data_IF_472367824948
#
_entry.id   IF_472367824948
#
_cell.length_a   1.000
_cell.length_b   1.000
_cell.length_c   1.000
_cell.angle_alpha   90.00
_cell.angle_beta   90.00
_cell.angle_gamma   90.00
#
_symmetry.space_group_name_H-M   'P 1'
#
loop_
_entity.id
_entity.type
_entity.pdbx_description
1 polymer ?
#
# COMPACT_ATOMS: atom_id res chain seq x y z
N UNK A 1 44.90 -33.44 33.50
CA UNK A 1 45.45 -33.58 32.14
C UNK A 1 43.62 -32.64 31.44
N UNK A 2 43.90 -31.68 31.17
CA UNK A 2 43.89 -30.72 30.18
C UNK A 2 42.96 -31.80 29.60
N UNK A 3 41.88 -30.83 28.77
CA UNK A 3 41.93 -30.05 27.47
C UNK A 3 40.22 -29.37 27.17
N UNK A 4 39.58 -28.67 28.18
CA UNK A 4 38.94 -27.54 27.32
C UNK A 4 38.45 -27.55 25.95
N UNK A 5 37.44 -27.78 26.06
CA UNK A 5 36.86 -27.61 24.47
C UNK A 5 35.25 -26.53 24.74
N UNK A 6 35.29 -25.60 24.78
CA UNK A 6 34.51 -24.21 25.32
C UNK A 6 33.95 -24.32 23.85
N UNK A 7 32.54 -24.78 22.90
CA UNK A 7 32.50 -24.25 21.90
C UNK A 7 31.35 -22.88 22.01
N UNK A 8 31.32 -22.33 22.46
CA UNK A 8 30.42 -20.95 22.02
C UNK A 8 30.26 -20.56 20.51
N UNK A 9 29.74 -20.18 20.15
CA UNK A 9 29.35 -19.52 19.08
C UNK A 9 28.59 -20.50 18.27
N UNK A 10 27.12 -19.98 17.76
CA UNK A 10 26.61 -19.43 17.22
C UNK A 10 24.95 -18.99 17.01
N UNK A 11 23.79 -18.16 17.05
CA UNK A 11 23.36 -18.05 16.46
C UNK A 11 22.83 -16.68 16.33
N UNK A 12 23.31 -15.82 15.08
CA UNK A 12 23.05 -14.21 14.92
C UNK A 12 21.39 -14.09 14.87
N UNK A 13 20.89 -13.30 16.15
CA UNK A 13 19.71 -12.71 16.13
C UNK A 13 20.06 -11.39 16.36
N UNK A 14 20.53 -10.61 15.11
CA UNK A 14 20.02 -9.38 14.69
C UNK A 14 19.19 -9.13 13.83
N UNK A 15 17.59 -9.19 13.77
CA UNK A 15 16.92 -9.13 12.90
C UNK A 15 17.23 -7.23 12.69
N UNK A 16 17.98 -7.57 11.59
CA UNK A 16 18.23 -6.08 10.73
C UNK A 16 16.31 -6.10 10.03
N UNK A 17 15.07 -5.31 10.87
CA UNK A 17 14.22 -4.65 10.53
C UNK A 17 14.46 -3.98 9.40
N UNK A 18 13.92 -4.16 8.23
CA UNK A 18 14.46 -2.63 7.30
C UNK A 18 13.46 -1.66 8.26
N UNK A 19 14.17 -0.92 8.22
CA UNK A 19 13.43 0.62 8.76
C UNK A 19 12.88 0.78 7.32
N UNK A 20 11.44 0.62 7.46
CA UNK A 20 10.61 0.74 6.71
C UNK A 20 10.05 2.34 6.84
N UNK A 21 10.58 2.95 6.11
CA UNK A 21 9.74 4.71 6.21
C UNK A 21 8.39 4.92 6.63
N UNK A 22 7.72 3.85 6.57
CA UNK A 22 6.78 3.82 7.77
C UNK A 22 7.10 4.54 9.48
N UNK A 23 8.05 4.13 9.82
CA UNK A 23 8.43 4.56 11.25
C UNK A 23 8.19 5.98 11.56
N UNK A 24 8.79 6.76 9.96
CA UNK A 24 9.41 8.39 10.06
C UNK A 24 7.50 9.05 9.84
N UNK A 25 6.33 8.68 9.44
CA UNK A 25 5.84 9.27 8.73
C UNK A 25 4.78 9.50 10.59
N UNK A 26 3.66 10.10 10.00
CA UNK A 26 2.79 10.51 11.33
C UNK A 26 1.24 10.08 10.90
N UNK A 27 0.17 9.83 11.86
CA UNK A 27 -1.02 9.62 11.37
C UNK A 27 -1.65 10.96 10.96
N UNK A 28 -1.88 10.67 9.85
CA UNK A 28 -3.08 11.18 8.90
C UNK A 28 -4.49 10.62 8.89
N UNK A 29 -5.72 12.00 9.72
CA UNK A 29 -6.67 11.13 9.90
C UNK A 29 -7.39 11.64 8.45
N UNK A 30 -8.22 10.96 8.24
CA UNK A 30 -8.87 11.03 6.61
C UNK A 30 -10.86 11.73 6.93
N UNK A 31 -10.87 11.53 8.12
CA UNK A 31 -12.06 11.51 8.13
C UNK A 31 -12.56 13.22 7.90
N UNK A 32 -12.12 14.31 7.57
CA UNK A 32 -13.07 15.53 6.71
C UNK A 32 -12.84 15.12 5.88
N UNK A 33 -12.35 14.28 4.65
CA UNK A 33 -12.85 13.46 3.09
C UNK A 33 -13.61 12.28 3.02
N UNK A 34 -14.19 11.99 4.05
CA UNK A 34 -15.30 10.74 4.33
C UNK A 34 -14.77 9.99 3.90
N UNK A 35 -13.70 9.69 4.66
CA UNK A 35 -12.39 8.42 4.42
C UNK A 35 -13.04 7.61 5.88
N UNK A 36 -12.97 7.10 6.58
CA UNK A 36 -13.64 6.71 7.47
C UNK A 36 -12.06 5.63 8.35
N UNK A 37 -10.99 6.45 8.31
CA UNK A 37 -9.83 5.75 9.11
C UNK A 37 -8.44 6.73 8.78
N UNK A 38 -7.33 6.49 9.57
CA UNK A 38 -6.32 7.41 9.61
C UNK A 38 -5.18 6.38 8.98
N UNK A 39 -4.07 7.12 8.21
CA UNK A 39 -3.77 6.20 7.62
C UNK A 39 -1.74 7.21 8.05
N UNK A 40 -1.01 6.35 7.69
CA UNK A 40 0.66 7.20 8.13
C UNK A 40 0.99 7.77 6.99
N UNK A 41 1.25 9.05 7.23
CA UNK A 41 1.79 9.70 5.62
C UNK A 41 3.11 11.11 6.09
N UNK A 42 3.96 11.65 5.45
CA UNK A 42 4.64 12.15 5.42
C UNK A 42 4.71 13.88 6.11
N UNK A 43 5.17 14.23 6.63
CA UNK A 43 4.28 15.46 7.19
C UNK A 43 4.17 16.92 6.28
N UNK A 44 4.58 16.31 5.81
CA UNK A 44 5.02 17.40 3.94
C UNK A 44 3.74 16.86 3.31
N UNK A 45 3.10 15.97 3.61
CA UNK A 45 1.92 15.29 2.29
C UNK A 45 0.90 16.52 2.51
N UNK A 46 0.30 16.96 1.35
CA UNK A 46 -0.58 17.38 0.77
C UNK A 46 -2.12 16.48 0.19
N UNK A 47 -3.25 16.58 0.48
CA UNK A 47 -4.41 16.15 0.25
C UNK A 47 -5.09 16.92 -0.34
N UNK A 48 -5.63 16.21 -1.72
CA UNK A 48 -6.68 16.54 -2.22
C UNK A 48 -7.79 15.75 -3.27
N UNK A 49 -9.13 16.58 -2.60
CA UNK A 49 -10.02 15.66 -2.67
C UNK A 49 -11.08 16.37 -3.88
N UNK A 50 -11.61 15.27 -5.08
CA UNK A 50 -12.30 15.54 -5.80
C UNK A 50 -13.45 14.71 -5.36
N UNK A 51 -14.58 14.86 -5.96
CA UNK A 51 -15.52 14.00 -6.34
C UNK A 51 -16.16 14.02 -7.61
N UNK A 52 -16.24 12.49 -7.83
CA UNK A 52 -16.49 12.42 -9.17
C UNK A 52 -18.38 11.82 -9.61
N UNK A 53 -18.68 13.33 -9.70
CA UNK A 53 -20.23 13.07 -10.44
C UNK A 53 -21.22 12.57 -9.16
N UNK A 54 -20.75 12.37 -7.76
CA UNK A 54 -21.44 11.70 -6.58
C UNK A 54 -21.26 10.42 -6.38
N UNK A 55 -20.34 9.71 -7.00
CA UNK A 55 -20.58 8.17 -7.59
C UNK A 55 -19.54 7.59 -6.99
N UNK A 56 -18.06 8.57 -6.79
CA UNK A 56 -16.79 7.81 -6.21
C UNK A 56 -16.06 9.22 -5.64
N UNK A 57 -15.86 8.77 -4.48
CA UNK A 57 -14.76 9.91 -3.89
C UNK A 57 -13.57 9.61 -3.97
N UNK A 58 -12.65 10.94 -4.95
CA UNK A 58 -11.21 10.38 -5.29
C UNK A 58 -10.39 11.43 -3.90
N UNK A 59 -9.19 10.81 -3.23
CA UNK A 59 -8.79 11.58 -2.29
C UNK A 59 -7.17 11.09 -2.85
N UNK A 60 -6.49 11.68 -2.53
CA UNK A 60 -4.95 11.96 -3.29
C UNK A 60 -4.21 12.43 -1.91
N UNK A 61 -3.47 11.81 -1.57
CA UNK A 61 -2.82 12.11 -0.57
C UNK A 61 -0.97 12.35 -1.29
N UNK A 62 0.02 13.09 -1.44
CA UNK A 62 1.25 13.18 -1.80
C UNK A 62 2.08 14.41 -1.15
N UNK A 63 3.20 13.98 -1.15
CA UNK A 63 4.90 14.42 -0.98
C UNK A 63 6.24 14.16 -1.77
N UNK A 64 5.98 15.09 -2.58
CA UNK A 64 7.09 14.75 -3.83
C UNK A 64 8.61 14.51 -3.27
N UNK A 65 9.02 15.46 -1.91
CA UNK A 65 10.44 15.40 -1.49
C UNK A 65 10.28 13.91 -0.57
N UNK A 66 9.07 13.28 -0.14
CA UNK A 66 9.24 11.75 0.19
C UNK A 66 8.87 11.03 -0.62
N UNK A 67 8.89 10.78 -2.00
CA UNK A 67 8.63 9.85 -3.18
C UNK A 67 6.91 9.21 -2.72
N UNK A 68 6.14 9.81 -2.00
CA UNK A 68 5.07 9.44 -1.55
C UNK A 68 3.78 9.83 -2.63
N UNK A 69 3.17 8.99 -3.02
CA UNK A 69 1.69 9.11 -3.85
C UNK A 69 0.76 8.33 -3.26
N UNK A 70 -0.35 8.14 -2.53
CA UNK A 70 -1.61 7.36 -2.29
C UNK A 70 -2.46 8.13 -2.56
N UNK A 71 -3.46 7.23 -3.39
CA UNK A 71 -5.08 7.63 -3.66
C UNK A 71 -5.84 6.94 -2.89
N UNK A 72 -7.03 6.83 -2.74
CA UNK A 72 -7.98 6.21 -2.21
C UNK A 72 -9.00 6.64 -3.18
N UNK A 73 -9.65 5.94 -3.65
CA UNK A 73 -11.32 5.46 -4.17
C UNK A 73 -12.03 5.00 -3.67
N UNK A 74 -12.68 6.25 -3.02
CA UNK A 74 -14.20 5.63 -2.28
C UNK A 74 -15.13 5.47 -2.91
N UNK A 75 -16.08 4.92 -2.99
CA UNK A 75 -17.47 3.92 -3.67
C UNK A 75 -18.04 2.65 -2.82
N UNK A 76 -20.08 2.88 -3.59
CA UNK A 76 -20.41 2.01 -3.04
C UNK A 76 -19.75 0.53 -3.40
N UNK A 77 -19.38 -0.62 -2.01
CA UNK A 77 -18.79 -1.53 -2.54
C UNK A 77 -20.01 -2.48 -3.58
N UNK A 78 -19.57 -3.37 -4.03
CA UNK A 78 -20.31 -4.34 -5.08
C UNK A 78 -20.34 -5.84 -4.45
N UNK A 79 -19.50 -5.95 -3.32
CA UNK A 79 -20.30 -7.42 -2.41
C UNK A 79 -19.75 -6.96 -0.82
N UNK A 80 -20.17 -7.90 0.33
CA UNK A 80 -19.54 -7.79 1.65
C UNK A 80 -18.92 -8.64 2.20
N UNK A 81 -18.24 -9.40 0.60
CA UNK A 81 -17.45 -9.99 0.90
C UNK A 81 -16.15 -9.55 0.69
N UNK A 82 -14.94 -9.60 1.46
CA UNK A 82 -13.56 -9.12 1.05
C UNK A 82 -12.96 -9.50 0.10
N UNK A 83 -12.73 -11.14 -0.12
CA UNK A 83 -12.34 -12.05 -0.92
C UNK A 83 -13.04 -11.81 -2.38
N UNK A 84 -13.98 -11.37 -2.82
CA UNK A 84 -14.40 -11.02 -3.82
C UNK A 84 -14.37 -10.13 -4.04
N UNK A 85 -14.46 -8.77 -3.32
CA UNK A 85 -13.54 -7.24 -3.37
C UNK A 85 -12.45 -7.01 -4.05
N UNK A 86 -11.69 -7.91 -3.41
CA UNK A 86 -9.85 -8.47 -3.33
C UNK A 86 -10.01 -9.06 -4.78
N UNK A 87 -10.85 -10.10 -4.95
CA UNK A 87 -10.50 -10.62 -6.35
C UNK A 87 -11.15 -9.77 -7.49
N UNK A 88 -11.74 -9.13 -7.29
CA UNK A 88 -12.18 -7.92 -8.20
C UNK A 88 -11.00 -6.67 -8.89
N UNK A 89 -10.66 -6.73 -7.67
CA UNK A 89 -9.29 -5.66 -7.83
C UNK A 89 -8.08 -6.82 -8.27
N UNK A 90 -8.05 -7.80 -7.75
CA UNK A 90 -6.78 -8.43 -8.63
C UNK A 90 -7.24 -8.72 -9.85
N UNK A 91 -8.40 -8.95 -10.64
CA UNK A 91 -9.01 -9.04 -11.72
C UNK A 91 -8.32 -7.68 -12.76
N UNK A 92 -8.99 -6.52 -12.44
CA UNK A 92 -8.54 -5.20 -12.52
C UNK A 92 -7.17 -4.99 -12.95
N UNK A 93 -6.33 -5.52 -12.15
CA UNK A 93 -4.33 -5.23 -12.05
C UNK A 93 -4.25 -6.49 -12.89
N UNK A 94 -4.32 -7.55 -13.32
CA UNK A 94 -4.26 -8.44 -14.75
C UNK A 94 -4.94 -8.21 -15.42
N UNK A 95 -5.87 -7.68 -16.18
CA UNK A 95 -6.37 -7.05 -17.37
C UNK A 95 -5.28 -5.97 -17.47
N UNK A 96 -4.53 -5.42 -17.36
CA UNK A 96 -3.58 -4.56 -17.14
C UNK A 96 -2.39 -5.50 -18.88
N UNK A 97 -2.23 -4.58 -19.63
CA UNK A 97 -1.58 -5.23 -20.86
C UNK A 97 0.21 -5.23 -20.06
N UNK A 98 0.69 -4.09 -19.50
CA UNK A 98 1.78 -4.47 -18.80
C UNK A 98 1.93 -5.48 -17.33
N UNK A 99 1.06 -6.04 -16.82
CA UNK A 99 0.97 -7.03 -15.69
C UNK A 99 1.97 -7.72 -15.76
N UNK A 100 2.75 -8.01 -14.71
CA UNK A 100 3.66 -8.80 -15.07
C UNK A 100 3.42 -10.31 -13.88
N UNK A 101 3.23 -9.57 -12.61
CA UNK A 101 2.67 -10.80 -11.71
C UNK A 101 2.71 -10.08 -10.31
N UNK A 102 2.13 -10.78 -9.48
CA UNK A 102 1.72 -10.61 -8.25
C UNK A 102 2.86 -10.91 -7.04
N UNK A 103 3.29 -10.02 -6.57
CA UNK A 103 4.69 -9.62 -5.81
C UNK A 103 4.03 -10.14 -4.14
N UNK A 104 3.55 -9.82 -3.69
CA UNK A 104 2.61 -10.09 -2.12
C UNK A 104 1.44 -10.13 -2.35
N UNK A 105 0.70 -11.28 -1.83
CA UNK A 105 -0.84 -10.97 -1.28
C UNK A 105 -1.20 -11.18 -0.15
N UNK A 106 -2.32 -10.70 0.46
CA UNK A 106 -2.73 -10.65 1.92
C UNK A 106 -4.34 -10.58 1.67
N UNK A 107 -5.01 -10.62 2.78
CA UNK A 107 -6.18 -10.76 2.95
C UNK A 107 -6.92 -9.68 2.25
N UNK A 108 -6.09 -8.34 2.89
CA UNK A 108 -7.33 -6.99 2.40
C UNK A 108 -6.18 -6.57 1.18
N UNK A 109 -5.65 -6.73 0.60
CA UNK A 109 -4.40 -6.49 -0.20
C UNK A 109 -3.79 -7.18 -1.11
N UNK A 110 -2.77 -6.32 -1.70
CA UNK A 110 -1.29 -7.23 -2.35
C UNK A 110 -0.72 -5.68 -3.33
N UNK A 111 0.41 -6.34 -3.73
CA UNK A 111 1.60 -5.38 -4.32
C UNK A 111 1.67 -6.52 -5.70
N UNK A 112 1.58 -5.58 -6.53
CA UNK A 112 2.17 -6.23 -8.05
C UNK A 112 3.09 -5.89 -8.48
N UNK A 113 3.42 -6.44 -9.76
CA UNK A 113 4.75 -5.83 -10.34
C UNK A 113 3.94 -5.48 -11.89
N UNK A 114 4.15 -4.45 -12.71
CA UNK A 114 4.33 -4.36 -14.35
C UNK A 114 5.41 -4.50 -14.44
N UNK A 115 5.62 -4.71 -16.10
CA UNK A 115 6.59 -4.22 -16.86
C UNK A 115 6.56 -3.74 -18.00
N UNK A 116 7.41 -2.81 -18.05
CA UNK A 116 7.05 -1.87 -19.48
C UNK A 116 8.72 -2.08 -20.39
N UNK A 117 8.63 -2.44 -21.30
CA UNK A 117 9.87 -2.87 -22.36
C UNK A 117 10.58 -3.60 -21.18
N UNK A 118 11.75 -3.18 -20.78
CA UNK A 118 12.78 -3.88 -19.41
C UNK A 118 12.72 -3.02 -18.44
N UNK A 119 11.63 -2.37 -17.68
CA UNK A 119 11.51 -1.57 -16.55
C UNK A 119 10.22 -2.36 -16.03
N UNK A 120 10.48 -2.22 -14.71
CA UNK A 120 10.09 -3.04 -13.25
C UNK A 120 8.95 -1.77 -12.45
N UNK A 121 7.93 -2.01 -12.89
CA UNK A 121 7.24 -0.56 -11.88
C UNK A 121 6.58 -1.44 -10.94
N UNK A 122 5.85 -0.80 -10.20
CA UNK A 122 5.39 -1.43 -8.47
C UNK A 122 3.76 -0.46 -8.36
N UNK A 123 2.67 -1.32 -7.94
CA UNK A 123 1.90 -0.90 -7.41
C UNK A 123 1.33 -1.85 -6.49
N UNK A 124 0.23 -1.27 -5.99
CA UNK A 124 -0.48 -1.39 -4.74
C UNK A 124 -1.98 -1.39 -4.61
N UNK A 125 -2.75 -2.68 -4.01
CA UNK A 125 -3.85 -2.20 -3.92
C UNK A 125 -4.53 -2.75 -2.11
N UNK A 126 -5.23 -1.74 -1.42
CA UNK A 126 -5.59 -2.41 0.11
C UNK A 126 -6.74 -1.87 0.28
N UNK A 127 -7.97 -3.05 0.60
CA UNK A 127 -9.36 -2.32 0.69
C UNK A 127 -10.15 -2.41 1.92
N UNK A 128 -10.64 -1.55 2.34
CA UNK A 128 -11.54 -1.35 3.56
C UNK A 128 -12.64 -1.38 3.21
N UNK A 129 -13.42 -2.18 4.01
CA UNK A 129 -15.14 -2.40 3.45
C UNK A 129 -15.41 -2.00 5.12
N UNK A 130 -16.20 -1.03 4.77
CA UNK A 130 -16.89 0.02 5.86
C UNK A 130 -18.57 0.10 5.86
N UNK A 131 -19.77 -0.48 6.72
CA UNK A 131 -20.95 -0.30 6.35
C UNK A 131 -21.06 -0.96 4.81
N UNK A 132 -21.44 0.43 3.75
CA UNK A 132 -21.92 -0.42 2.42
C UNK A 132 -20.79 0.17 1.39
N UNK A 133 -19.79 0.81 2.15
CA UNK A 133 -18.67 1.72 0.90
C UNK A 133 -17.79 0.68 0.88
N UNK A 134 -16.68 0.57 0.10
CA UNK A 134 -15.53 0.09 -0.36
C UNK A 134 -14.55 1.47 -0.31
N UNK A 135 -13.02 1.29 -0.09
CA UNK A 135 -11.94 2.42 -0.02
C UNK A 135 -11.23 1.42 -0.71
N UNK A 136 -10.65 1.88 -1.79
CA UNK A 136 -9.46 0.84 -2.20
C UNK A 136 -8.44 2.36 -2.21
N UNK A 137 -7.23 1.68 -1.69
CA UNK A 137 -5.87 2.39 -1.40
C UNK A 137 -5.33 2.02 -2.41
N UNK A 138 -4.12 2.86 -3.21
CA UNK A 138 -3.31 2.85 -4.31
C UNK A 138 -2.55 3.67 -4.46
N UNK A 139 -1.31 3.42 -5.35
CA UNK A 139 -0.06 4.44 -5.92
C UNK A 139 -1.18 5.52 -7.22
N UNK A 140 -0.61 6.51 -6.54
CA UNK A 140 -1.55 7.82 -7.47
C UNK A 140 -0.86 7.16 -9.00
N UNK A 141 -1.56 7.34 -10.10
CA UNK A 141 -0.90 7.65 -11.14
C UNK A 141 -0.10 8.37 -11.61
N UNK A 142 0.25 9.11 -11.13
CA UNK A 142 0.97 10.24 -12.00
C UNK A 142 2.12 10.27 -11.50
N UNK A 143 2.71 9.17 -10.71
CA UNK A 143 3.69 8.33 -10.51
C UNK A 143 4.56 7.19 -10.61
N UNK A 144 5.49 7.01 -11.11
CA UNK A 144 6.04 5.47 -10.84
C UNK A 144 6.74 5.05 -9.70
N UNK A 145 6.35 3.68 -9.16
CA UNK A 145 7.12 3.62 -7.75
C UNK A 145 8.42 2.36 -7.89
N UNK A 146 8.95 2.10 -7.41
CA UNK A 146 10.06 1.30 -7.00
C UNK A 146 9.65 0.56 -5.72
N UNK A 147 9.84 -0.89 -5.45
CA UNK A 147 9.17 -2.21 -4.54
C UNK A 147 9.16 -1.33 -3.33
N UNK A 148 10.49 -0.79 -2.69
CA UNK A 148 10.57 -0.16 -1.24
C UNK A 148 9.28 1.14 -1.29
N UNK A 149 9.54 1.93 -2.21
CA UNK A 149 8.84 2.88 -2.28
C UNK A 149 7.46 2.41 -2.25
N UNK A 150 6.55 1.27 -2.64
CA UNK A 150 5.18 0.60 -2.83
C UNK A 150 5.17 -0.22 -1.42
N UNK A 151 6.19 -0.66 -1.00
CA UNK A 151 6.11 -1.40 0.41
C UNK A 151 5.46 -0.44 1.82
N UNK A 152 6.65 0.56 1.38
CA UNK A 152 6.54 1.81 2.35
C UNK A 152 5.11 2.32 2.08
N UNK A 153 4.62 2.51 1.39
CA UNK A 153 3.51 2.81 0.86
C UNK A 153 2.29 2.62 1.52
N UNK A 154 2.12 0.74 1.19
CA UNK A 154 1.55 0.01 1.42
C UNK A 154 1.13 -0.51 2.97
N UNK A 155 2.26 -0.25 3.49
CA UNK A 155 2.29 -0.39 5.37
C UNK A 155 1.75 0.75 5.85
N UNK A 156 1.81 1.75 5.02
CA UNK A 156 1.72 3.13 6.02
C UNK A 156 -0.26 3.34 5.72
N UNK A 157 -1.11 2.59 4.91
CA UNK A 157 -2.23 2.60 4.95
C UNK A 157 -3.25 1.35 5.21
N UNK A 158 -2.19 0.36 5.85
CA UNK A 158 -3.06 -0.80 6.77
C UNK A 158 -2.99 -0.52 8.10
N UNK A 159 -4.39 -1.02 8.55
CA UNK A 159 -5.01 -0.66 9.55
C UNK A 159 -4.86 -2.19 10.37
#
# INVERSE_FOLDING_TARGET
MRILCSMFLTLVLFSCGADSDAGKWKPLDLMKYNIPVTIAAPDSAKVSATNLSGIMQDVTIKSADDRYSVQVLASRAASNDMAKLKAEQLDLVRDNRYFESIVREEEDGFIFQNMIDSTSLYGFRYIIYQGDQEFVFQNAFDGTFNLAEIEAMYEAVKQ
#
